data_IF_000193426879
#
_entry.id   IF_000193426879
#
_cell.length_a   1.000
_cell.length_b   1.000
_cell.length_c   1.000
_cell.angle_alpha   90.00
_cell.angle_beta   90.00
_cell.angle_gamma   90.00
#
_symmetry.space_group_name_H-M   'P 1'
#
loop_
_entity.id
_entity.type
_entity.pdbx_description
1 polymer ?
#
# COMPACT_ATOMS: atom_id res chain seq x y z
N UNK A 1 19.20 -23.33 -2.55
CA UNK A 1 18.31 -23.92 -1.06
C UNK A 1 18.61 -23.64 0.17
N UNK A 2 17.80 -22.97 1.41
CA UNK A 2 18.27 -23.52 2.99
C UNK A 2 18.24 -24.96 3.17
N UNK A 3 19.28 -25.51 3.45
CA UNK A 3 19.00 -26.63 4.29
C UNK A 3 18.29 -26.81 5.27
N UNK A 4 17.25 -27.19 5.37
CA UNK A 4 16.20 -27.28 7.10
C UNK A 4 17.39 -27.71 8.06
N UNK A 5 17.46 -27.17 9.21
CA UNK A 5 18.68 -27.63 10.67
C UNK A 5 18.04 -28.95 11.20
N UNK A 6 18.64 -29.58 11.11
CA UNK A 6 18.73 -31.14 11.57
C UNK A 6 17.91 -30.86 12.93
N UNK A 7 18.14 -30.20 13.89
CA UNK A 7 17.11 -29.70 15.33
C UNK A 7 15.76 -30.05 14.61
N UNK A 8 14.93 -29.46 13.92
CA UNK A 8 14.08 -28.95 13.32
C UNK A 8 13.38 -30.02 12.69
N UNK A 9 13.70 -30.83 11.73
CA UNK A 9 13.92 -32.45 11.41
C UNK A 9 13.33 -33.65 12.83
N UNK A 10 14.53 -33.01 13.38
CA UNK A 10 14.42 -34.10 14.69
C UNK A 10 12.90 -33.89 15.61
N UNK A 11 12.76 -32.30 15.85
CA UNK A 11 11.72 -31.75 16.81
C UNK A 11 10.36 -32.21 15.80
N UNK A 12 10.18 -31.65 14.30
CA UNK A 12 8.90 -32.65 13.49
C UNK A 12 8.84 -34.24 13.39
N UNK A 13 10.04 -35.13 13.62
CA UNK A 13 9.61 -36.60 13.79
C UNK A 13 9.08 -36.94 14.96
N UNK A 14 9.87 -36.15 15.96
CA UNK A 14 8.86 -36.32 17.08
C UNK A 14 7.78 -36.09 17.41
N UNK A 15 7.31 -34.82 16.74
CA UNK A 15 5.98 -34.27 17.37
C UNK A 15 5.01 -35.36 16.28
N UNK A 16 5.65 -35.78 15.01
CA UNK A 16 5.14 -36.85 14.40
C UNK A 16 5.06 -38.03 14.48
N UNK A 17 5.63 -38.80 15.80
CA UNK A 17 5.79 -39.78 16.31
C UNK A 17 6.24 -40.62 14.86
N UNK A 18 7.46 -40.25 14.11
CA UNK A 18 8.16 -40.96 13.43
C UNK A 18 8.93 -41.80 14.32
N UNK A 19 9.26 -42.89 13.78
CA UNK A 19 9.97 -43.90 14.56
C UNK A 19 11.66 -43.47 14.13
N UNK A 20 12.22 -42.76 13.62
CA UNK A 20 12.94 -42.24 12.78
C UNK A 20 13.44 -40.84 12.23
N UNK A 21 14.33 -40.27 12.13
CA UNK A 21 14.37 -38.72 11.78
C UNK A 21 14.91 -39.13 10.05
N UNK A 22 14.36 -38.67 9.12
CA UNK A 22 14.29 -38.83 7.79
C UNK A 22 15.41 -38.21 7.32
N UNK A 23 16.76 -38.41 6.73
CA UNK A 23 18.14 -38.03 6.48
C UNK A 23 17.60 -37.21 5.17
N UNK A 24 18.58 -35.89 5.16
CA UNK A 24 18.39 -34.69 3.73
C UNK A 24 17.96 -35.44 2.79
N UNK A 25 19.25 -36.92 2.15
CA UNK A 25 19.55 -37.10 0.82
C UNK A 25 18.02 -38.10 0.95
N UNK A 26 17.03 -38.55 1.51
CA UNK A 26 15.90 -39.41 1.67
C UNK A 26 14.90 -38.29 1.18
N UNK A 27 15.08 -36.91 1.66
CA UNK A 27 13.89 -36.13 2.02
C UNK A 27 13.90 -35.73 0.08
N UNK A 28 15.59 -34.99 -0.32
CA UNK A 28 15.85 -35.01 -1.50
C UNK A 28 14.71 -36.04 -2.88
N UNK A 29 15.43 -37.15 -2.73
CA UNK A 29 14.72 -38.36 -3.31
C UNK A 29 13.58 -38.24 -3.67
N UNK A 30 12.72 -38.07 -2.47
CA UNK A 30 11.38 -37.65 -1.78
C UNK A 30 10.83 -36.53 -2.82
N UNK A 31 11.66 -35.41 -3.07
CA UNK A 31 11.21 -34.11 -3.24
C UNK A 31 11.32 -34.27 -5.03
N UNK A 32 12.37 -35.20 -5.94
CA UNK A 32 12.32 -35.12 -7.06
C UNK A 32 11.65 -36.28 -7.60
N UNK A 33 11.16 -37.07 -6.62
CA UNK A 33 10.39 -38.28 -7.07
C UNK A 33 8.54 -38.18 -7.81
N UNK A 34 8.51 -38.75 -8.71
CA UNK A 34 7.07 -39.44 -9.03
C UNK A 34 5.75 -39.13 -8.14
N UNK A 35 6.33 -39.14 -6.95
CA UNK A 35 5.63 -39.88 -5.66
C UNK A 35 5.16 -38.49 -5.27
N UNK A 36 6.21 -37.65 -5.10
CA UNK A 36 5.13 -36.12 -4.81
C UNK A 36 4.30 -35.67 -5.49
N UNK A 37 4.64 -35.62 -6.87
CA UNK A 37 3.57 -35.38 -7.71
C UNK A 37 2.45 -35.46 -7.38
N UNK A 38 2.14 -37.15 -7.14
CA UNK A 38 1.16 -37.63 -6.60
C UNK A 38 0.34 -37.34 -5.40
N UNK A 39 1.30 -37.19 -4.42
CA UNK A 39 0.64 -37.33 -3.08
C UNK A 39 0.51 -35.83 -2.94
N UNK A 40 0.75 -34.68 -3.50
CA UNK A 40 1.02 -33.24 -3.58
C UNK A 40 -0.61 -32.82 -3.46
N UNK A 41 -1.43 -33.07 -4.52
CA UNK A 41 -2.80 -32.93 -4.53
C UNK A 41 -3.93 -33.69 -3.16
N UNK A 42 -3.11 -34.73 -2.90
CA UNK A 42 -4.44 -35.69 -1.72
C UNK A 42 -4.23 -34.74 -0.19
N UNK A 43 -2.47 -34.64 -0.17
CA UNK A 43 -2.43 -33.97 1.10
C UNK A 43 -3.08 -32.57 0.81
N UNK A 44 -3.28 -31.77 0.11
CA UNK A 44 -4.16 -30.58 -0.51
C UNK A 44 -5.34 -30.74 -0.12
N UNK A 45 -5.96 -32.01 -0.40
CA UNK A 45 -7.20 -31.76 -0.11
C UNK A 45 -7.53 -32.58 1.37
N UNK A 46 -6.72 -33.48 2.00
CA UNK A 46 -6.45 -33.62 3.76
C UNK A 46 -6.45 -32.41 4.25
N UNK A 47 -5.77 -31.15 4.00
CA UNK A 47 -5.62 -30.21 4.59
C UNK A 47 -6.56 -28.69 4.41
N UNK A 48 -6.70 -29.23 3.31
CA UNK A 48 -8.18 -28.29 3.03
C UNK A 48 -7.77 -26.96 2.36
N UNK A 49 -6.26 -27.25 2.33
CA UNK A 49 -5.86 -25.86 1.81
C UNK A 49 -5.70 -26.06 0.01
N UNK A 50 -6.10 -24.33 -0.38
CA UNK A 50 -6.11 -24.10 -2.16
C UNK A 50 -4.16 -23.74 -2.33
N UNK A 51 -4.27 -24.28 -3.90
CA UNK A 51 -2.60 -23.84 -4.25
C UNK A 51 -2.93 -22.65 -4.65
N UNK A 52 -1.84 -21.40 -4.63
CA UNK A 52 -2.09 -20.18 -5.21
C UNK A 52 -1.54 -20.32 -6.36
N UNK A 53 -2.97 -20.38 -7.04
CA UNK A 53 -2.27 -20.19 -8.47
C UNK A 53 -2.65 -19.12 -9.19
N UNK A 54 -2.60 -18.79 -10.69
CA UNK A 54 -2.76 -17.64 -11.17
C UNK A 54 -4.07 -16.96 -10.87
N UNK A 55 -5.17 -17.80 -10.48
CA UNK A 55 -6.56 -16.92 -10.63
C UNK A 55 -6.28 -16.58 -8.80
N UNK A 56 -5.65 -17.27 -7.84
CA UNK A 56 -5.69 -16.92 -6.42
C UNK A 56 -4.65 -15.99 -6.05
N UNK A 57 -3.22 -15.67 -7.13
CA UNK A 57 -2.48 -14.57 -7.74
C UNK A 57 -3.63 -12.98 -7.96
N UNK A 58 -4.59 -12.92 -8.75
CA UNK A 58 -4.95 -12.10 -9.39
C UNK A 58 -5.84 -11.71 -8.54
N UNK A 59 -6.74 -12.73 -7.55
CA UNK A 59 -7.75 -12.27 -6.21
C UNK A 59 -6.83 -11.43 -5.30
N UNK A 60 -5.34 -11.91 -5.26
CA UNK A 60 -4.57 -11.32 -4.21
C UNK A 60 -3.72 -9.91 -4.60
N UNK A 61 -3.63 -9.66 -5.76
CA UNK A 61 -3.88 -8.35 -6.30
C UNK A 61 -5.27 -7.54 -5.91
N UNK A 62 -5.89 -7.98 -5.85
CA UNK A 62 -7.37 -7.11 -5.56
C UNK A 62 -7.33 -6.48 -4.19
N UNK A 63 -7.11 -8.14 -2.88
CA UNK A 63 -6.97 -7.32 -1.65
C UNK A 63 -6.10 -6.81 -1.42
N UNK A 64 -4.75 -6.76 -1.98
CA UNK A 64 -3.39 -5.52 -1.97
C UNK A 64 -4.07 -4.41 -2.30
N UNK A 65 -4.85 -4.38 -3.42
CA UNK A 65 -5.26 -2.75 -4.05
C UNK A 65 -6.07 -2.10 -2.82
N UNK A 66 -6.83 -2.75 -2.63
CA UNK A 66 -7.80 -3.00 -1.32
C UNK A 66 -7.34 -2.44 0.15
N UNK A 67 -6.09 -3.25 0.02
CA UNK A 67 -5.54 -2.74 1.56
C UNK A 67 -4.63 -1.51 1.45
N UNK A 68 -3.83 -1.17 0.48
CA UNK A 68 -3.06 -0.37 0.19
C UNK A 68 -4.01 1.08 -0.07
N UNK A 69 -5.27 1.11 -0.37
CA UNK A 69 -6.42 1.85 -0.17
C UNK A 69 -6.19 3.20 1.31
N UNK A 70 -5.99 1.70 2.47
CA UNK A 70 -6.39 2.42 4.04
C UNK A 70 -4.96 2.41 4.63
N UNK A 71 -4.29 1.42 4.18
CA UNK A 71 -2.58 1.04 5.22
C UNK A 71 -2.12 1.64 4.44
N UNK A 72 -1.04 2.37 5.02
CA UNK A 72 0.51 3.31 4.32
C UNK A 72 1.30 2.59 4.73
N UNK A 73 1.45 1.90 5.32
CA UNK A 73 2.67 1.11 5.41
C UNK A 73 2.83 -0.44 4.71
N UNK A 74 4.03 -0.73 4.09
CA UNK A 74 4.24 -2.30 3.35
C UNK A 74 3.75 -3.22 4.53
N UNK A 75 4.63 -3.34 5.85
CA UNK A 75 4.17 -4.24 6.69
C UNK A 75 2.54 -4.52 6.80
N UNK A 76 1.79 -3.16 7.19
CA UNK A 76 0.00 -3.64 7.51
C UNK A 76 -0.59 -4.10 6.18
N UNK A 77 0.14 -4.02 4.75
CA UNK A 77 -0.54 -4.31 3.97
C UNK A 77 -0.34 -5.68 3.92
N UNK A 78 0.99 -6.16 4.03
CA UNK A 78 1.25 -8.17 4.02
C UNK A 78 0.43 -8.56 5.04
N UNK A 79 0.34 -7.90 6.22
CA UNK A 79 -0.44 -8.64 7.20
C UNK A 79 -2.26 -8.93 6.90
N UNK A 80 -2.43 -7.94 6.15
CA UNK A 80 -4.01 -7.93 5.63
C UNK A 80 -4.05 -9.30 4.54
N UNK A 81 -2.80 -9.16 3.75
CA UNK A 81 -2.51 -10.12 2.83
C UNK A 81 -2.44 -11.84 3.54
N UNK A 82 -1.57 -11.65 4.32
CA UNK A 82 -1.49 -12.78 5.54
C UNK A 82 -2.93 -12.94 5.63
N UNK A 83 -3.62 -12.49 6.36
CA UNK A 83 -5.10 -13.08 6.78
C UNK A 83 -6.20 -13.36 6.27
N UNK A 84 -6.23 -12.67 4.88
CA UNK A 84 -6.54 -12.76 3.82
C UNK A 84 -6.72 -14.37 3.40
N UNK A 85 -5.23 -14.92 2.81
CA UNK A 85 -4.88 -16.13 2.67
C UNK A 85 -5.35 -17.18 3.02
N UNK A 86 -4.70 -17.21 4.68
CA UNK A 86 -5.23 -17.98 5.59
C UNK A 86 -6.98 -18.05 5.80
N UNK A 87 -7.52 -16.57 5.68
CA UNK A 87 -9.29 -17.11 6.13
C UNK A 87 -9.64 -17.94 4.31
N UNK A 88 -8.93 -17.56 3.32
CA UNK A 88 -9.12 -17.97 2.58
C UNK A 88 -8.66 -19.68 2.14
N UNK A 89 -7.58 -19.82 3.11
CA UNK A 89 -7.23 -21.58 3.33
C UNK A 89 -6.37 -21.23 1.75
N UNK A 90 -5.10 -20.24 1.54
CA UNK A 90 -4.52 -20.39 0.44
C UNK A 90 -3.56 -21.36 1.09
N UNK A 91 -2.34 -21.71 0.23
CA UNK A 91 -0.28 -21.71 0.19
C UNK A 91 -0.33 -20.46 0.40
N UNK A 92 0.81 -20.45 1.60
CA UNK A 92 1.52 -19.27 1.99
C UNK A 92 2.70 -19.06 1.06
N UNK A 93 2.69 -18.09 0.11
CA UNK A 93 3.80 -17.81 -0.85
C UNK A 93 4.93 -17.16 -0.09
N UNK A 94 5.79 -17.61 -0.41
CA UNK A 94 7.26 -16.96 0.26
C UNK A 94 7.19 -15.37 0.49
N UNK A 95 6.98 -15.38 1.68
CA UNK A 95 7.44 -13.45 2.38
C UNK A 95 7.31 -12.47 1.13
N UNK A 96 8.82 -12.83 0.04
CA UNK A 96 9.13 -11.79 -0.91
C UNK A 96 8.32 -11.63 -1.77
N UNK A 97 7.23 -12.82 -2.02
CA UNK A 97 5.92 -12.60 -2.59
C UNK A 97 4.85 -11.64 -2.38
N UNK A 98 4.84 -11.44 -1.04
CA UNK A 98 3.92 -10.81 -0.19
C UNK A 98 4.20 -9.23 -0.52
N UNK A 99 5.64 -8.92 -0.21
CA UNK A 99 5.80 -8.08 -0.11
C UNK A 99 6.36 -7.20 -1.34
N UNK A 100 6.11 -8.38 -2.17
CA UNK A 100 5.71 -7.41 -3.72
C UNK A 100 4.82 -7.20 -4.29
N UNK A 101 3.75 -7.92 -4.07
CA UNK A 101 2.68 -7.43 -3.96
C UNK A 101 2.01 -6.10 -3.23
N UNK A 102 2.09 -6.10 -1.92
CA UNK A 102 2.00 -5.07 -1.23
C UNK A 102 2.85 -3.47 -1.86
N UNK A 103 4.01 -3.64 -2.40
CA UNK A 103 4.70 -2.66 -3.12
C UNK A 103 4.29 -2.10 -4.31
N UNK A 104 3.53 -2.87 -5.11
CA UNK A 104 3.27 -2.78 -6.49
C UNK A 104 1.93 -2.30 -6.18
N UNK A 105 1.12 -3.05 -5.02
CA UNK A 105 -0.26 -2.44 -4.76
C UNK A 105 -0.23 -1.18 -4.22
N UNK A 106 0.40 -0.67 -3.39
CA UNK A 106 0.39 0.83 -2.94
C UNK A 106 1.51 1.83 -4.01
N UNK A 107 2.13 1.52 -4.84
CA UNK A 107 2.46 2.28 -5.76
C UNK A 107 1.19 2.60 -6.79
N UNK A 108 0.78 1.83 -7.40
CA UNK A 108 -1.13 1.97 -8.28
C UNK A 108 -1.65 2.49 -7.69
N UNK A 109 -2.20 2.73 -6.45
CA UNK A 109 -2.49 3.35 -5.52
C UNK A 109 -2.20 5.16 -5.69
N UNK A 110 -1.33 5.02 -5.22
CA UNK A 110 -0.75 6.61 -4.97
C UNK A 110 -0.29 7.17 -6.35
N UNK A 111 0.22 6.46 -7.25
CA UNK A 111 -0.21 6.73 -8.54
C UNK A 111 -1.48 7.48 -9.03
N UNK A 112 -2.33 6.91 -8.54
CA UNK A 112 -3.54 6.79 -8.82
C UNK A 112 -4.14 7.91 -8.39
N UNK A 113 -3.84 8.07 -6.97
CA UNK A 113 -3.99 9.25 -6.24
C UNK A 113 -3.65 10.76 -6.61
N UNK A 114 -2.55 10.28 -7.05
CA UNK A 114 -1.38 11.23 -7.90
C UNK A 114 -2.06 12.03 -9.21
N UNK A 115 -2.33 10.90 -10.28
CA UNK A 115 -3.01 11.29 -11.26
C UNK A 115 -4.60 12.47 -11.16
N UNK A 116 -5.26 11.38 -10.33
CA UNK A 116 -6.51 12.03 -9.28
C UNK A 116 -6.65 13.87 -9.19
N UNK A 117 -5.98 13.92 -8.36
CA UNK A 117 -5.20 15.22 -7.74
C UNK A 117 -4.97 16.12 -8.88
N UNK A 118 -3.92 15.76 -9.91
CA UNK A 118 -3.32 16.70 -10.73
C UNK A 118 -4.15 16.78 -12.17
N UNK A 119 -5.00 15.73 -11.92
CA UNK A 119 -6.21 16.21 -13.00
C UNK A 119 -7.34 17.12 -12.55
N UNK A 120 -7.33 17.00 -11.17
CA UNK A 120 -8.43 18.17 -10.47
C UNK A 120 -8.18 19.24 -10.42
N UNK A 121 -6.53 20.10 -10.69
CA UNK A 121 -6.52 21.07 -10.81
C UNK A 121 -6.06 21.64 -11.98
N UNK A 122 -7.20 22.65 -12.14
CA UNK A 122 -7.11 23.50 -13.01
C UNK A 122 -5.85 24.70 -13.09
N UNK A 123 -5.62 24.68 -14.71
CA UNK A 123 -4.58 26.30 -14.95
C UNK A 123 -3.98 26.79 -13.89
N UNK A 124 -4.88 27.68 -13.39
CA UNK A 124 -5.12 29.11 -12.11
C UNK A 124 -4.27 28.24 -10.94
N UNK A 125 -5.21 27.29 -10.51
CA UNK A 125 -5.04 26.44 -9.50
C UNK A 125 -3.55 26.01 -9.13
N UNK A 126 -2.95 25.61 -10.47
CA UNK A 126 -1.42 25.10 -10.64
C UNK A 126 -0.33 26.13 -10.23
N UNK A 127 -0.68 27.30 -11.07
CA UNK A 127 -0.31 28.44 -10.71
C UNK A 127 -0.04 28.97 -9.88
N UNK A 128 -1.60 29.01 -8.64
CA UNK A 128 -1.06 29.62 -7.50
C UNK A 128 -0.50 29.17 -6.59
N UNK A 129 -0.33 27.46 -6.96
CA UNK A 129 0.10 26.72 -5.98
C UNK A 129 1.89 26.82 -5.99
N UNK A 130 2.04 26.88 -7.63
CA UNK A 130 3.17 27.09 -7.77
C UNK A 130 3.75 28.28 -7.42
N UNK A 131 3.24 29.37 -7.35
CA UNK A 131 3.47 30.92 -6.67
C UNK A 131 3.52 30.38 -5.12
N UNK A 132 2.88 29.99 -4.56
CA UNK A 132 2.81 29.75 -3.27
C UNK A 132 3.97 29.07 -2.71
N UNK A 133 4.62 28.38 -3.23
CA UNK A 133 6.16 27.35 -3.13
C UNK A 133 6.96 28.00 -3.65
N UNK A 134 7.33 29.49 -4.47
CA UNK A 134 8.35 30.11 -4.85
C UNK A 134 8.46 30.86 -3.62
N UNK A 135 9.91 31.25 -3.48
CA UNK A 135 10.57 32.29 -2.46
C UNK A 135 10.75 33.19 -3.06
N UNK A 136 10.16 34.94 -2.87
CA UNK A 136 10.48 35.78 -3.44
C UNK A 136 12.10 36.10 -3.44
N UNK A 137 12.45 36.87 -4.66
CA UNK A 137 13.56 37.51 -4.75
C UNK A 137 14.37 38.15 -3.35
N UNK A 138 15.53 37.42 -2.71
CA UNK A 138 15.76 37.90 -1.34
C UNK A 138 15.06 37.68 0.51
N UNK A 139 14.18 36.36 -0.48
CA UNK A 139 13.32 35.81 0.85
C UNK A 139 13.71 34.40 1.33
N UNK A 140 14.23 33.80 2.50
CA UNK A 140 14.15 32.67 2.54
C UNK A 140 12.60 32.01 2.99
N UNK A 141 11.39 32.96 3.02
CA UNK A 141 10.53 32.40 3.38
C UNK A 141 9.53 32.37 2.14
N UNK A 142 8.79 31.41 1.94
CA UNK A 142 7.80 31.31 0.97
C UNK A 142 6.17 31.28 1.11
N UNK A 143 5.28 31.27 0.07
CA UNK A 143 3.89 31.73 0.52
C UNK A 143 3.46 30.50 1.63
N UNK A 144 3.60 29.11 1.38
CA UNK A 144 3.46 28.49 1.99
C UNK A 144 4.01 28.54 3.70
N UNK A 145 5.45 29.38 3.98
CA UNK A 145 5.78 29.32 5.51
C UNK A 145 4.39 30.44 5.88
N UNK A 146 4.05 31.21 5.15
CA UNK A 146 2.79 31.79 5.59
C UNK A 146 1.48 31.26 5.86
N UNK A 147 1.10 29.93 5.21
CA UNK A 147 -0.05 28.86 4.96
C UNK A 147 -0.35 28.47 6.55
N UNK A 148 1.54 27.61 6.28
CA UNK A 148 1.58 26.96 7.92
C UNK A 148 1.16 27.51 9.15
N UNK A 149 1.75 28.81 9.12
CA UNK A 149 1.45 29.82 10.20
C UNK A 149 0.06 29.62 11.01
N UNK A 150 0.15 28.67 11.72
CA UNK A 150 -1.72 29.02 13.35
C UNK A 150 -1.53 30.12 13.45
N UNK A 151 -2.68 30.04 13.21
CA UNK A 151 -3.77 31.19 13.76
C UNK A 151 -2.82 31.19 15.18
N UNK A 152 -2.32 32.24 15.61
CA UNK A 152 -2.14 32.51 16.98
C UNK A 152 -3.45 32.99 18.16
N UNK A 153 -3.66 33.17 19.31
CA UNK A 153 -4.40 32.96 20.12
C UNK A 153 -5.37 34.56 19.42
N UNK A 154 -6.97 34.77 19.37
CA UNK A 154 -7.65 35.54 18.99
C UNK A 154 -7.21 37.07 20.17
N UNK A 155 -6.22 37.52 19.67
CA UNK A 155 -5.75 39.02 20.24
C UNK A 155 -6.48 40.19 19.11
N UNK A 156 -7.05 40.99 19.57
CA UNK A 156 -7.26 42.36 19.34
C UNK A 156 -5.61 42.32 17.72
N UNK A 157 -5.05 42.48 18.13
CA UNK A 157 -3.57 42.42 16.85
C UNK A 157 -3.63 41.87 16.27
N UNK A 158 -4.21 40.11 16.42
CA UNK A 158 -3.62 39.46 15.14
C UNK A 158 -4.68 39.42 14.70
N UNK A 159 -6.11 39.75 14.68
CA UNK A 159 -7.16 40.04 14.25
C UNK A 159 -7.07 41.10 12.63
N UNK A 160 -6.31 42.34 13.13
CA UNK A 160 -5.68 43.33 12.36
C UNK A 160 -4.77 43.08 11.26
N UNK A 161 -4.48 42.00 11.35
CA UNK A 161 -2.78 41.50 10.85
C UNK A 161 -3.52 40.85 9.45
N UNK A 162 -2.92 41.49 8.20
CA UNK A 162 -3.69 41.42 6.31
C UNK A 162 -3.60 39.86 6.17
N UNK A 163 -2.60 39.37 7.12
CA UNK A 163 -2.78 37.53 7.02
C UNK A 163 -3.53 36.78 7.13
N UNK A 164 -4.71 37.18 8.05
CA UNK A 164 -5.55 36.27 8.90
C UNK A 164 -6.73 36.80 7.67
N UNK A 165 -7.17 37.37 6.90
CA UNK A 165 -8.55 37.75 6.27
C UNK A 165 -8.15 37.30 4.72
N UNK A 166 -7.48 37.53 4.39
CA UNK A 166 -6.99 37.52 3.10
C UNK A 166 -7.01 36.12 2.09
N UNK A 167 -6.63 35.77 3.34
CA UNK A 167 -5.93 33.57 2.84
C UNK A 167 -7.62 32.77 2.72
N UNK A 168 -8.31 33.08 3.37
CA UNK A 168 -9.54 32.41 3.30
C UNK A 168 -10.40 32.73 1.92
N UNK A 169 -10.55 34.08 2.21
CA UNK A 169 -11.03 34.38 1.29
C UNK A 169 -10.51 34.30 -0.57
N UNK A 170 -9.03 34.38 -0.90
CA UNK A 170 -8.89 34.15 -1.65
C UNK A 170 -8.89 32.69 -2.03
N UNK A 171 -8.61 31.85 -1.58
CA UNK A 171 -9.26 30.01 -1.88
C UNK A 171 -10.50 29.91 -2.13
N UNK A 172 -11.46 30.94 -1.54
CA UNK A 172 -13.12 30.57 -1.73
C UNK A 172 -13.03 31.40 -3.17
N UNK A 173 -12.91 32.34 -3.09
CA UNK A 173 -12.84 33.39 -4.42
C UNK A 173 -12.57 32.56 -5.64
N UNK A 174 -11.24 31.90 -5.61
CA UNK A 174 -10.82 30.96 -6.69
C UNK A 174 -11.64 29.85 -7.00
N UNK A 175 -12.10 29.00 -6.26
CA UNK A 175 -12.90 28.16 -6.04
C UNK A 175 -13.93 28.49 -7.07
N UNK A 176 -15.19 29.46 -6.62
CA UNK A 176 -16.20 30.37 -7.15
C UNK A 176 -16.00 30.70 -8.40
N UNK A 177 -14.79 30.86 -9.00
CA UNK A 177 -14.66 31.35 -10.34
C UNK A 177 -14.34 30.03 -11.41
N UNK A 178 -14.17 29.11 -10.81
CA UNK A 178 -13.96 27.84 -11.39
C UNK A 178 -14.83 27.05 -11.88
N UNK A 179 -15.58 27.47 -10.74
CA UNK A 179 -17.37 26.64 -11.13
C UNK A 179 -17.81 27.57 -11.87
N UNK A 180 -17.82 28.37 -11.94
CA UNK A 180 -18.89 29.50 -12.93
C UNK A 180 -18.68 29.30 -14.83
N UNK A 181 -17.22 29.00 -14.78
CA UNK A 181 -15.95 28.78 -15.87
C UNK A 181 -16.27 27.52 -17.00
N UNK A 182 -16.63 26.54 -15.71
CA UNK A 182 -16.66 25.47 -16.27
C UNK A 182 -18.51 25.33 -16.95
N UNK A 183 -18.94 25.99 -16.26
CA UNK A 183 -20.51 25.67 -16.57
C UNK A 183 -20.66 26.92 -17.98
N UNK A 184 -19.93 27.72 -18.39
CA UNK A 184 -19.76 28.33 -19.76
C UNK A 184 -19.75 27.72 -20.91
N UNK A 185 -18.87 26.25 -20.60
CA UNK A 185 -18.31 26.02 -21.59
C UNK A 185 -18.77 24.17 -22.44
N UNK A 186 -20.19 24.32 -21.60
CA UNK A 186 -20.95 23.16 -22.13
C UNK A 186 -22.27 23.75 -22.22
N UNK A 187 -22.52 25.19 -22.53
CA UNK A 187 -24.25 25.62 -23.17
C UNK A 187 -23.83 26.18 -24.38
#
# INVERSE_FOLDING_TARGET
MAEVPERIRQHIAKAARLGRVLASDQLERYDVSGSKRRHMPQLRQFIGVRPLDKSGLAWLDTVATAAAQTKHTIPDIVNVLLEELVHHRYELPGFRTLELAAIGARERVNLGYYRSISHALTPATRTLIDELLRAPEGSRFTGWHSLKREPGRPTNKEVDRPAFCRHPQAIIHGYSRGVHEQQAIHG
#
